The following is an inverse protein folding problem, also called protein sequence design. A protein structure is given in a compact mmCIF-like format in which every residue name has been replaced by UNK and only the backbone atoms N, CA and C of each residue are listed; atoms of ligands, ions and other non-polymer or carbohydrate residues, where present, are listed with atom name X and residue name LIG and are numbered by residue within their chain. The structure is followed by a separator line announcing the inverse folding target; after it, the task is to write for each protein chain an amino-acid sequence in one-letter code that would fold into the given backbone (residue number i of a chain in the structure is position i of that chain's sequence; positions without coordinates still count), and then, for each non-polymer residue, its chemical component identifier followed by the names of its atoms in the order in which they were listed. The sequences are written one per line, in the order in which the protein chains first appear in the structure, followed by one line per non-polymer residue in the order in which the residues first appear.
data_IF_298950385477
#
_entry.id   IF_298950385477
#
_cell.length_a   1.000
_cell.length_b   1.000
_cell.length_c   1.000
_cell.angle_alpha   90.00
_cell.angle_beta   90.00
_cell.angle_gamma   90.00
#
_symmetry.space_group_name_H-M   'P 1'
#
loop_
_entity.id
_entity.type
_entity.pdbx_description
1 polymer ?
#
# COMPACT_ATOMS: atom_id res chain seq x y z
N UNK A 1 12.58 -2.79 -13.56
CA UNK A 1 12.97 -1.92 -13.04
C UNK A 1 12.06 -1.81 -11.78
N UNK A 2 12.03 -2.25 -10.57
CA UNK A 2 10.85 -1.18 -9.40
C UNK A 2 11.24 -0.12 -8.95
N UNK A 3 11.05 0.43 -9.66
CA UNK A 3 11.33 1.81 -8.61
C UNK A 3 10.81 1.60 -7.46
N UNK A 4 11.45 1.92 -6.56
CA UNK A 4 11.17 1.95 -4.93
C UNK A 4 10.43 3.55 -4.62
N UNK A 5 9.46 3.48 -5.62
CA UNK A 5 8.42 4.29 -5.16
C UNK A 5 6.78 3.50 -4.20
N UNK A 6 7.35 3.10 -3.49
CA UNK A 6 6.22 2.19 -2.36
C UNK A 6 6.38 3.11 -1.27
N UNK A 7 7.56 4.04 -0.92
CA UNK A 7 7.46 4.64 0.09
C UNK A 7 6.93 6.04 -0.16
N UNK A 8 6.98 6.56 -1.36
CA UNK A 8 6.52 7.85 -1.75
C UNK A 8 5.10 7.77 -2.15
N UNK A 9 4.82 7.27 -2.43
CA UNK A 9 2.87 6.82 -2.55
C UNK A 9 2.51 6.23 -1.47
N UNK A 10 3.14 5.54 -0.18
CA UNK A 10 2.79 5.69 0.78
C UNK A 10 2.43 7.20 1.62
N UNK A 11 3.69 7.78 1.63
CA UNK A 11 3.39 9.34 2.17
C UNK A 11 2.65 10.20 1.72
N UNK A 12 2.21 10.14 0.10
CA UNK A 12 1.09 10.59 -0.46
C UNK A 12 -0.26 9.97 -0.32
N UNK A 13 -0.78 8.95 0.13
CA UNK A 13 -1.63 8.66 0.89
C UNK A 13 -1.67 8.84 2.33
N UNK A 14 -0.91 8.92 3.10
CA UNK A 14 -0.76 9.72 4.15
C UNK A 14 -1.42 10.72 4.29
N UNK A 15 -0.81 12.24 3.34
CA UNK A 15 -1.15 12.91 3.36
C UNK A 15 -2.45 13.36 2.83
N UNK A 16 -3.06 12.46 1.59
CA UNK A 16 -4.24 12.93 1.30
C UNK A 16 -5.08 12.81 2.32
N UNK A 17 -4.93 10.91 3.62
CA UNK A 17 -5.91 10.67 4.24
C UNK A 17 -6.36 12.01 5.15
N UNK A 18 -5.07 12.43 5.99
CA UNK A 18 -5.15 13.78 6.73
C UNK A 18 -5.57 14.72 6.02
N UNK A 19 -5.75 15.49 5.33
CA UNK A 19 -6.73 16.11 4.44
C UNK A 19 -7.78 16.31 4.44
N UNK A 20 -8.15 14.93 4.24
CA UNK A 20 -9.58 14.50 4.21
C UNK A 20 -10.58 14.33 5.85
N UNK A 21 -9.45 14.16 6.55
CA UNK A 21 -10.05 13.55 7.92
C UNK A 21 -9.79 14.86 8.86
N UNK A 22 -8.68 16.12 8.28
CA UNK A 22 -9.34 17.60 8.57
C UNK A 22 -10.10 18.39 8.35
N UNK A 23 -10.57 17.86 7.05
CA UNK A 23 -12.04 18.68 6.44
C UNK A 23 -13.55 17.94 6.94
N UNK A 24 -12.90 16.25 7.25
CA UNK A 24 -14.44 16.17 7.36
C UNK A 24 -14.46 14.88 8.77
N UNK A 25 -14.22 15.08 10.08
CA UNK A 25 -13.93 14.31 10.60
C UNK A 25 -14.87 13.58 11.25
N UNK A 26 -16.11 14.06 10.92
CA UNK A 26 -17.28 13.12 11.33
C UNK A 26 -17.58 12.05 10.33
N UNK A 27 -17.15 12.13 8.83
CA UNK A 27 -16.74 11.20 7.83
C UNK A 27 -16.24 9.62 8.46
N UNK A 28 -15.22 9.31 9.43
CA UNK A 28 -14.33 8.79 9.40
C UNK A 28 -14.81 8.59 11.52
N UNK A 29 -15.91 8.94 11.85
CA UNK A 29 -16.39 8.55 13.11
C UNK A 29 -15.46 9.06 14.38
N UNK A 30 -14.74 10.38 14.21
CA UNK A 30 -13.97 10.90 14.70
C UNK A 30 -12.58 10.11 15.07
N UNK A 31 -12.51 9.04 14.09
CA UNK A 31 -10.88 8.12 14.06
C UNK A 31 -10.14 8.67 13.03
N UNK A 32 -9.24 9.04 12.77
CA UNK A 32 -7.74 9.48 11.80
C UNK A 32 -7.92 8.15 10.80
N UNK A 33 -8.02 7.93 9.68
CA UNK A 33 -7.93 6.89 9.15
C UNK A 33 -6.38 6.62 8.65
N UNK A 34 -5.60 5.68 8.49
CA UNK A 34 -4.46 5.61 8.19
C UNK A 34 -4.20 4.25 7.02
N UNK A 35 -2.75 4.72 5.62
CA UNK A 35 -2.93 4.08 4.79
C UNK A 35 -2.70 2.46 4.81
N UNK A 36 -3.18 1.54 4.10
CA UNK A 36 -2.67 0.34 4.48
C UNK A 36 -1.44 -0.42 4.53
N UNK A 37 -1.24 -0.72 5.45
CA UNK A 37 0.22 -1.41 5.41
C UNK A 37 1.01 -2.13 4.25
N UNK A 38 2.09 -1.87 3.85
CA UNK A 38 2.46 -1.89 2.48
C UNK A 38 3.02 -3.86 2.60
N UNK A 39 2.40 -4.74 1.38
CA UNK A 39 3.03 -6.13 1.33
C UNK A 39 4.36 -6.00 1.53
N UNK A 40 5.29 -6.77 2.23
CA UNK A 40 6.55 -7.49 1.72
C UNK A 40 6.43 -8.07 0.56
N UNK A 41 5.90 -8.51 0.01
CA UNK A 41 5.46 -9.48 -1.12
C UNK A 41 4.48 -9.04 -2.00
N UNK A 42 4.12 -9.16 -3.25
CA UNK A 42 3.36 -9.34 -3.86
C UNK A 42 3.11 -9.75 -5.46
N UNK A 43 2.49 -10.29 -5.27
CA UNK A 43 2.55 -11.12 -6.95
C UNK A 43 1.45 -10.82 -7.86
N UNK A 44 1.57 -10.79 -9.41
CA UNK A 44 -0.01 -10.39 -10.23
C UNK A 44 -0.23 -11.83 -10.59
N UNK A 45 1.01 -12.98 -10.82
CA UNK A 45 0.68 -13.92 -11.03
C UNK A 45 1.89 -14.64 -9.95
N UNK A 46 0.76 -15.48 -8.95
CA UNK A 46 1.97 -16.25 -7.72
C UNK A 46 2.82 -17.47 -9.07
N UNK A 47 4.08 -17.26 -9.33
CA UNK A 47 4.66 -18.46 -10.02
C UNK A 47 4.25 -20.04 -9.36
N UNK A 48 3.59 -20.93 -9.82
CA UNK A 48 3.78 -22.31 -9.58
C UNK A 48 4.88 -22.69 -8.74
N UNK A 49 4.84 -23.51 -7.78
CA UNK A 49 6.24 -23.72 -7.14
C UNK A 49 7.02 -24.92 -8.16
N UNK A 50 6.55 -25.39 -8.92
CA UNK A 50 7.13 -25.87 -10.38
C UNK A 50 8.29 -25.23 -11.01
N UNK A 51 6.90 -23.73 -11.20
CA UNK A 51 8.13 -22.71 -11.69
C UNK A 51 9.29 -21.85 -11.11
N UNK A 52 9.29 -22.19 -9.68
CA UNK A 52 10.05 -21.88 -8.87
C UNK A 52 11.48 -22.77 -9.15
N UNK A 53 10.92 -23.88 -9.35
CA UNK A 53 12.45 -25.25 -9.48
C UNK A 53 12.92 -25.35 -10.83
N UNK A 54 12.18 -25.12 -11.53
CA UNK A 54 12.77 -24.58 -13.71
C UNK A 54 13.72 -23.76 -13.21
N UNK A 55 14.16 -22.35 -12.92
CA UNK A 55 15.08 -21.76 -12.85
C UNK A 55 16.16 -21.54 -12.16
N UNK A 56 16.84 -22.91 -11.90
CA UNK A 56 18.29 -23.33 -11.37
C UNK A 56 18.88 -23.94 -11.93
#
# INVERSE_FOLDING_TARGET
MHYGTSTEISAQRAATLDAAYAANPDRFRGRRPAPPKLPTVAWINDPSREALIQNN
#
